data_IF_683668339458
#
_entry.id   IF_683668339458
#
_cell.length_a   1.000
_cell.length_b   1.000
_cell.length_c   1.000
_cell.angle_alpha   90.00
_cell.angle_beta   90.00
_cell.angle_gamma   90.00
#
_symmetry.space_group_name_H-M   'P 1'
#
loop_
_entity.id
_entity.type
_entity.pdbx_description
1 polymer ?
#
# COMPACT_ATOMS: atom_id res chain seq x y z
N UNK A 1 -31.14 57.31 -6.06
CA UNK A 1 -31.76 56.12 -6.02
C UNK A 1 -30.99 54.60 -7.09
N UNK A 2 -30.42 55.54 -8.11
CA UNK A 2 -30.65 54.84 -9.21
C UNK A 2 -29.30 53.82 -9.75
N UNK A 3 -28.15 55.28 -8.83
CA UNK A 3 -26.56 54.60 -9.10
C UNK A 3 -26.15 53.84 -7.95
N UNK A 4 -27.00 54.07 -6.74
CA UNK A 4 -27.07 52.76 -5.50
C UNK A 4 -27.38 51.41 -5.95
N UNK A 5 -28.59 51.78 -6.98
CA UNK A 5 -28.90 50.06 -7.36
C UNK A 5 -27.64 49.50 -8.21
N UNK A 6 -27.17 50.03 -9.30
CA UNK A 6 -26.23 49.92 -10.29
C UNK A 6 -25.15 49.24 -9.22
N UNK A 7 -24.46 49.89 -8.32
CA UNK A 7 -22.96 49.27 -7.74
C UNK A 7 -23.91 48.26 -6.77
N UNK A 8 -24.74 48.14 -6.30
CA UNK A 8 -25.41 47.01 -5.67
C UNK A 8 -25.59 45.67 -6.63
N UNK A 9 -25.79 45.51 -7.96
CA UNK A 9 -26.17 44.47 -8.80
C UNK A 9 -24.48 44.45 -9.42
N UNK A 10 -23.89 45.57 -9.56
CA UNK A 10 -22.18 45.26 -10.24
C UNK A 10 -21.20 44.38 -8.43
N UNK A 11 -21.55 44.58 -7.89
CA UNK A 11 -20.46 44.07 -6.24
C UNK A 11 -21.31 42.61 -6.60
N UNK A 12 -22.98 42.14 -6.63
CA UNK A 12 -23.23 40.71 -6.78
C UNK A 12 -22.95 39.95 -8.00
N UNK A 13 -22.96 40.71 -8.96
CA UNK A 13 -22.25 39.86 -10.37
C UNK A 13 -20.90 40.08 -9.98
N UNK A 14 -19.77 40.71 -9.41
CA UNK A 14 -18.64 40.49 -8.81
C UNK A 14 -18.49 39.10 -7.96
N UNK A 15 -18.90 39.22 -6.90
CA UNK A 15 -19.12 38.11 -5.55
C UNK A 15 -19.50 36.79 -6.64
N UNK A 16 -20.38 36.91 -7.36
CA UNK A 16 -20.88 35.29 -8.17
C UNK A 16 -19.54 35.27 -9.14
N UNK A 17 -18.93 36.09 -9.81
CA UNK A 17 -18.31 35.70 -10.62
C UNK A 17 -16.96 35.29 -9.68
N UNK A 18 -16.73 35.91 -8.68
CA UNK A 18 -15.16 35.06 -7.94
C UNK A 18 -15.78 33.68 -7.31
N UNK A 19 -17.39 33.76 -6.90
CA UNK A 19 -17.47 32.33 -5.85
C UNK A 19 -17.41 31.57 -7.08
N UNK A 20 -17.82 31.58 -8.25
CA UNK A 20 -17.50 30.59 -9.59
C UNK A 20 -16.47 30.36 -9.94
N UNK A 21 -15.42 31.36 -10.00
CA UNK A 21 -13.78 31.37 -10.04
C UNK A 21 -12.90 30.03 -9.23
N UNK A 22 -13.63 31.01 -7.71
CA UNK A 22 -13.12 29.98 -6.37
C UNK A 22 -13.38 28.50 -6.43
N UNK A 23 -14.53 28.27 -7.03
CA UNK A 23 -14.93 26.86 -7.46
C UNK A 23 -14.60 25.85 -8.13
N UNK A 24 -14.07 26.70 -9.22
CA UNK A 24 -13.70 25.77 -10.65
C UNK A 24 -12.16 25.62 -10.17
N UNK A 25 -11.61 26.62 -9.92
CA UNK A 25 -10.13 26.01 -9.74
C UNK A 25 -9.96 24.98 -8.34
N UNK A 26 -10.79 25.19 -7.24
CA UNK A 26 -11.11 24.11 -6.51
C UNK A 26 -11.11 22.75 -7.02
N UNK A 27 -12.48 23.06 -7.59
CA UNK A 27 -12.84 21.64 -8.78
C UNK A 27 -11.71 21.21 -9.40
N UNK A 28 -10.95 21.59 -9.98
CA UNK A 28 -10.16 21.20 -11.28
C UNK A 28 -8.72 21.09 -10.15
N UNK A 29 -8.52 21.42 -9.09
CA UNK A 29 -7.08 20.95 -7.78
C UNK A 29 -7.73 19.60 -7.09
N UNK A 30 -9.22 19.20 -6.54
CA UNK A 30 -9.52 18.18 -6.23
C UNK A 30 -8.95 16.87 -7.57
N UNK A 31 -9.89 17.35 -8.37
CA UNK A 31 -9.21 16.36 -9.49
C UNK A 31 -8.04 15.91 -9.97
N UNK A 32 -7.21 17.00 -10.01
CA UNK A 32 -5.56 16.84 -10.17
C UNK A 32 -4.82 15.72 -8.96
N UNK A 33 -5.42 16.23 -7.86
CA UNK A 33 -5.32 15.69 -6.29
C UNK A 33 -5.56 14.19 -6.42
N UNK A 34 -6.92 13.90 -6.88
CA UNK A 34 -7.36 12.63 -7.01
C UNK A 34 -6.87 11.94 -8.23
N UNK A 35 -6.50 12.50 -9.30
CA UNK A 35 -5.48 11.74 -10.27
C UNK A 35 -4.02 11.11 -9.49
N UNK A 36 -3.52 11.95 -8.97
CA UNK A 36 -2.31 11.64 -8.32
C UNK A 36 -2.17 10.85 -7.73
N UNK A 37 -3.48 10.64 -6.13
CA UNK A 37 -3.48 9.54 -5.65
C UNK A 37 -3.74 8.44 -6.31
N UNK A 38 -4.04 8.43 -7.31
CA UNK A 38 -4.17 7.09 -8.02
C UNK A 38 -3.51 6.57 -8.90
N UNK A 39 -2.49 7.37 -9.68
CA UNK A 39 -1.28 7.03 -9.95
C UNK A 39 -0.41 6.78 -9.04
N UNK A 40 0.02 7.52 -8.00
CA UNK A 40 0.87 6.58 -6.45
C UNK A 40 0.40 5.53 -5.94
N UNK A 41 -1.07 5.09 -6.07
CA UNK A 41 -1.58 3.97 -5.21
C UNK A 41 -1.15 2.71 -6.63
N UNK A 42 -1.14 3.37 -7.86
CA UNK A 42 -0.90 2.24 -9.16
C UNK A 42 0.22 1.52 -8.83
N UNK A 43 1.33 2.55 -8.80
CA UNK A 43 2.62 2.71 -8.39
C UNK A 43 3.25 1.90 -7.68
N UNK A 44 2.93 2.38 -6.48
CA UNK A 44 3.15 1.22 -5.72
C UNK A 44 2.47 0.09 -5.63
N UNK A 45 1.21 -0.33 -5.80
CA UNK A 45 0.84 -1.58 -6.00
C UNK A 45 1.56 -2.17 -7.26
N UNK A 46 2.21 -1.85 -8.50
CA UNK A 46 2.90 -2.15 -9.26
C UNK A 46 4.42 -2.90 -8.65
N UNK A 47 4.67 -1.93 -7.98
CA UNK A 47 6.03 -1.98 -7.53
C UNK A 47 6.35 -2.91 -6.22
N UNK A 48 5.35 -2.98 -5.69
CA UNK A 48 5.51 -4.24 -4.63
C UNK A 48 4.58 -5.82 -5.48
N UNK A 49 3.90 -5.62 -6.56
CA UNK A 49 4.04 -7.26 -6.76
C UNK A 49 4.84 -7.15 -8.26
N UNK A 50 5.64 -6.50 -8.29
CA UNK A 50 6.86 -6.56 -9.28
C UNK A 50 8.10 -7.26 -8.38
N UNK A 51 7.99 -6.74 -7.13
CA UNK A 51 9.32 -7.76 -5.90
C UNK A 51 8.90 -8.65 -5.87
N UNK A 52 7.42 -9.24 -5.36
CA UNK A 52 6.78 -10.20 -5.07
C UNK A 52 7.04 -11.60 -6.02
N UNK A 53 6.84 -11.17 -7.61
CA UNK A 53 7.41 -11.85 -8.74
C UNK A 53 8.57 -12.21 -9.01
N UNK A 54 9.69 -11.34 -8.40
CA UNK A 54 11.11 -11.37 -8.80
C UNK A 54 11.99 -12.17 -8.12
N UNK A 55 11.13 -11.71 -6.21
CA UNK A 55 11.40 -12.75 -5.83
C UNK A 55 11.66 -14.29 -5.22
N UNK A 56 9.93 -14.61 -5.94
CA UNK A 56 9.95 -15.63 -5.93
C UNK A 56 10.38 -16.45 -7.28
N UNK A 57 10.88 -16.23 -8.18
CA UNK A 57 11.84 -16.30 -9.13
C UNK A 57 13.64 -16.89 -8.73
N UNK A 58 13.65 -16.92 -7.38
CA UNK A 58 15.17 -17.43 -7.22
C UNK A 58 15.45 -18.64 -7.06
N UNK A 59 16.46 -18.71 -7.12
CA UNK A 59 17.31 -20.28 -7.99
C UNK A 59 17.56 -21.37 -6.81
N UNK A 60 17.13 -20.82 -5.81
CA UNK A 60 16.80 -22.18 -4.95
C UNK A 60 15.48 -22.17 -4.68
N UNK A 61 15.11 -23.48 -4.96
CA UNK A 61 13.93 -24.32 -4.96
C UNK A 61 13.79 -24.75 -2.97
N UNK A 62 12.91 -23.18 -2.60
CA UNK A 62 13.17 -23.67 -0.65
C UNK A 62 12.13 -22.29 0.10
N UNK A 63 10.71 -22.83 -0.14
CA UNK A 63 10.50 -21.54 1.23
C UNK A 63 9.97 -20.27 0.23
N UNK A 64 8.91 -20.18 1.02
CA UNK A 64 8.35 -18.73 0.53
C UNK A 64 8.79 -17.54 0.96
N UNK A 65 9.45 -17.01 -0.30
CA UNK A 65 10.29 -15.61 -0.40
C UNK A 65 9.20 -14.27 0.42
N UNK A 66 7.92 -14.71 0.47
CA UNK A 66 7.27 -13.30 0.60
C UNK A 66 6.28 -14.16 2.14
N UNK A 67 6.88 -13.29 3.34
CA UNK A 67 6.60 -13.79 4.49
C UNK A 67 6.01 -12.32 5.34
N UNK A 68 4.52 -12.40 5.21
CA UNK A 68 3.40 -11.08 6.12
C UNK A 68 3.68 -11.33 7.74
N UNK A 69 4.08 -9.94 8.52
CA UNK A 69 3.78 -10.02 9.65
C UNK A 69 2.85 -9.11 10.07
N UNK A 70 2.92 -9.39 11.42
CA UNK A 70 1.51 -8.75 12.01
C UNK A 70 2.49 -7.92 13.16
N UNK A 71 2.82 -6.72 13.08
CA UNK A 71 3.68 -6.21 14.52
C UNK A 71 2.66 -5.30 15.41
N UNK A 72 2.60 -5.77 16.91
CA UNK A 72 1.50 -4.74 18.02
C UNK A 72 3.15 -5.03 18.92
N UNK A 73 2.64 -3.78 19.39
CA UNK A 73 3.46 -3.10 20.36
C UNK A 73 4.76 -3.22 20.82
N UNK A 74 5.81 -3.89 19.24
CA UNK A 74 7.22 -4.42 19.98
C UNK A 74 7.22 -5.46 19.38
N UNK A 75 6.32 -6.77 19.16
CA UNK A 75 6.27 -7.65 18.80
C UNK A 75 5.46 -7.96 17.35
N UNK A 76 6.34 -9.16 16.59
CA UNK A 76 5.54 -9.33 15.41
C UNK A 76 5.16 -11.07 15.25
N UNK A 77 4.11 -11.01 14.65
CA UNK A 77 4.04 -12.67 14.04
C UNK A 77 3.99 -12.63 12.46
N UNK A 78 4.77 -13.41 12.30
CA UNK A 78 6.13 -14.15 12.64
C UNK A 78 6.95 -13.14 13.32
N UNK A 79 7.56 -13.34 13.63
CA UNK A 79 9.00 -13.25 14.54
C UNK A 79 9.98 -11.89 12.96
N UNK A 80 10.02 -10.82 13.65
CA UNK A 80 10.81 -10.50 12.60
C UNK A 80 12.67 -11.05 12.55
N UNK A 81 12.97 -11.25 11.98
CA UNK A 81 14.52 -11.68 12.02
C UNK A 81 15.23 -10.62 11.07
N UNK A 82 16.02 -10.19 11.65
CA UNK A 82 17.39 -9.13 11.20
C UNK A 82 16.80 -7.11 11.43
N UNK A 83 17.61 -6.93 11.29
CA UNK A 83 17.37 -5.31 11.12
C UNK A 83 16.93 -4.70 12.59
N UNK A 84 18.07 -4.92 13.28
CA UNK A 84 17.22 -3.91 14.78
C UNK A 84 16.55 -2.67 14.99
N UNK A 85 17.46 -1.88 13.73
CA UNK A 85 16.88 -0.41 14.04
C UNK A 85 15.43 -0.34 12.86
N UNK A 86 15.15 -1.49 11.92
CA UNK A 86 13.65 -0.97 11.41
C UNK A 86 12.69 -1.88 12.75
N UNK A 87 13.45 -2.54 13.16
CA UNK A 87 11.93 -3.48 14.01
C UNK A 87 11.25 -2.58 14.69
N UNK A 88 12.24 -1.41 15.59
CA UNK A 88 11.54 -0.21 16.10
C UNK A 88 10.66 0.71 15.04
N UNK A 89 10.80 0.42 14.17
CA UNK A 89 10.11 1.40 13.19
C UNK A 89 8.98 0.67 13.11
N UNK A 90 8.68 -0.83 12.58
CA UNK A 90 7.86 -1.19 12.03
C UNK A 90 7.28 -1.64 13.05
N UNK A 91 7.27 -0.91 14.62
CA UNK A 91 6.55 -2.13 15.93
C UNK A 91 5.26 -1.77 15.88
N UNK A 92 4.65 -1.15 15.28
CA UNK A 92 3.27 -1.22 14.83
C UNK A 92 2.67 -1.23 13.99
N UNK A 93 3.19 -2.01 12.83
CA UNK A 93 2.66 -2.00 11.47
C UNK A 93 2.48 -3.47 10.31
N UNK A 94 1.86 -3.46 10.37
CA UNK A 94 1.47 -4.95 9.07
C UNK A 94 2.56 -4.65 8.08
N UNK A 95 3.91 -5.37 8.13
CA UNK A 95 4.96 -6.17 7.28
C UNK A 95 5.24 -6.83 6.54
N UNK A 96 5.69 -7.02 4.88
CA UNK A 96 5.42 -7.52 4.05
C UNK A 96 7.09 -7.87 3.79
N UNK A 97 7.76 -8.91 4.05
CA UNK A 97 8.80 -9.39 4.24
C UNK A 97 9.26 -10.09 2.85
N UNK A 98 10.05 -9.45 1.46
CA UNK A 98 10.45 -10.58 1.04
C UNK A 98 11.83 -10.24 0.50
N UNK A 99 12.13 -12.09 0.80
CA UNK A 99 13.65 -12.84 0.58
C UNK A 99 13.95 -13.21 -0.62
N UNK A 100 14.95 -12.57 -1.92
CA UNK A 100 15.48 -13.67 -2.49
C UNK A 100 16.42 -14.39 -2.22
N UNK A 101 16.60 -15.55 -2.05
CA UNK A 101 17.28 -16.49 -1.67
C UNK A 101 18.53 -16.55 -2.82
N UNK A 102 19.68 -16.60 -2.31
CA UNK A 102 21.02 -16.93 -3.69
C UNK A 102 21.74 -17.37 -2.94
N UNK A 103 22.16 -18.76 -3.79
CA UNK A 103 22.70 -20.23 -3.52
C UNK A 103 24.09 -19.88 -2.83
N UNK A 104 24.73 -18.54 -3.92
CA UNK A 104 26.52 -18.29 -3.39
C UNK A 104 26.58 -16.86 -3.17
N UNK A 105 25.61 -16.40 -2.42
CA UNK A 105 25.82 -14.77 -1.72
C UNK A 105 24.76 -14.69 -0.42
N UNK A 106 24.52 -13.77 -0.21
CA UNK A 106 23.89 -13.91 1.32
C UNK A 106 21.84 -13.24 1.06
N UNK A 107 21.64 -13.48 1.13
CA UNK A 107 20.07 -13.47 0.98
C UNK A 107 19.72 -11.88 0.83
N UNK A 108 18.83 -11.50 -0.21
CA UNK A 108 18.73 -9.83 -0.46
C UNK A 108 17.32 -10.15 0.54
N UNK A 109 17.27 -9.13 1.17
CA UNK A 109 15.71 -8.61 2.20
C UNK A 109 15.46 -7.69 1.66
N UNK A 110 13.88 -7.60 0.97
CA UNK A 110 13.15 -6.29 0.81
C UNK A 110 12.28 -6.06 2.10
N UNK A 111 11.66 -5.07 2.43
CA UNK A 111 10.70 -5.07 3.45
C UNK A 111 9.68 -3.76 3.43
N UNK A 112 7.96 -4.22 3.05
CA UNK A 112 6.86 -2.99 2.62
C UNK A 112 6.44 -2.78 4.07
N UNK A 113 6.19 -1.64 4.42
CA UNK A 113 5.65 -1.67 6.00
C UNK A 113 4.85 -0.12 5.73
N UNK A 114 3.77 -0.30 6.40
CA UNK A 114 2.90 1.08 6.62
C UNK A 114 3.37 2.25 7.95
N UNK A 115 4.29 3.15 7.39
CA UNK A 115 4.67 3.91 8.36
C UNK A 115 3.84 5.18 8.82
N UNK A 116 3.60 5.39 10.52
CA UNK A 116 2.99 6.85 10.83
C UNK A 116 3.81 7.96 10.34
N UNK A 117 3.13 8.59 8.92
CA UNK A 117 4.22 10.03 8.61
C UNK A 117 4.37 10.91 9.45
N UNK A 118 4.58 12.21 8.79
CA UNK A 118 5.04 13.36 10.13
C UNK A 118 3.66 13.91 10.14
N UNK A 119 2.65 14.05 9.65
CA UNK A 119 1.37 14.87 9.41
C UNK A 119 0.29 13.61 10.36
N UNK A 120 -0.74 14.58 11.04
CA UNK A 120 -1.74 13.86 11.32
C UNK A 120 -2.79 12.97 10.75
N UNK A 121 -2.34 11.56 11.35
CA UNK A 121 -3.13 10.25 10.37
C UNK A 121 -3.01 9.82 8.99
N UNK A 122 -2.02 10.94 8.85
CA UNK A 122 -1.38 9.94 7.70
C UNK A 122 -0.33 9.03 7.45
N UNK A 123 -0.57 8.07 7.07
CA UNK A 123 0.54 6.85 6.85
C UNK A 123 0.89 6.64 5.84
N UNK A 124 2.20 6.30 5.48
CA UNK A 124 3.12 6.08 4.48
C UNK A 124 3.46 4.47 3.87
N UNK A 125 3.13 4.03 2.77
CA UNK A 125 3.75 2.86 2.44
C UNK A 125 5.30 3.25 2.17
N UNK A 126 6.25 2.66 2.97
CA UNK A 126 7.63 2.28 2.49
C UNK A 126 8.19 1.17 1.96
N UNK A 127 8.88 0.96 1.53
CA UNK A 127 10.07 -0.20 0.91
C UNK A 127 11.05 0.19 1.57
N UNK A 128 11.88 -0.74 2.50
CA UNK A 128 13.12 -0.89 2.59
C UNK A 128 13.66 -1.51 2.15
N UNK A 129 14.98 -1.25 1.23
CA UNK A 129 16.00 -1.95 0.65
C UNK A 129 17.51 -3.12 1.51
N UNK A 130 17.74 -3.94 0.95
CA UNK A 130 18.26 -4.97 1.74
C UNK A 130 19.90 -4.02 2.69
N UNK A 131 20.06 -2.84 1.89
CA UNK A 131 21.14 -2.15 2.27
C UNK A 131 20.62 -1.36 3.83
N UNK A 132 19.59 -1.47 3.91
CA UNK A 132 18.02 -0.88 4.90
C UNK A 132 17.83 1.05 4.47
N UNK A 133 17.95 0.92 3.36
CA UNK A 133 17.89 2.48 2.72
C UNK A 133 16.04 2.37 2.27
N UNK A 134 15.43 3.52 3.30
CA UNK A 134 14.00 3.18 2.90
C UNK A 134 13.50 4.45 1.72
N UNK A 135 12.42 4.32 1.22
CA UNK A 135 11.91 5.11 0.42
C UNK A 135 10.69 5.17 0.23
N UNK A 136 10.12 6.02 0.35
CA UNK A 136 8.42 6.67 0.49
C UNK A 136 7.77 6.05 -0.80
N UNK A 137 6.13 5.02 -0.91
CA UNK A 137 6.22 4.43 -2.12
C UNK A 137 4.74 5.34 -2.43
N UNK A 138 4.44 5.39 -1.30
CA UNK A 138 2.27 6.29 -1.32
C UNK A 138 1.98 6.59 -0.36
N UNK A 139 1.50 8.12 -0.38
CA UNK A 139 1.05 8.77 0.78
C UNK A 139 -0.15 8.51 1.22
N UNK A 140 -1.02 8.61 2.30
CA UNK A 140 -2.58 9.00 2.86
C UNK A 140 -2.85 7.19 3.02
N UNK A 141 -1.77 6.64 3.25
CA UNK A 141 -2.36 4.98 2.86
C UNK A 141 -3.13 4.36 4.24
N UNK A 142 -4.53 4.30 4.22
CA UNK A 142 -5.27 3.31 5.08
C UNK A 142 -5.09 2.29 5.54
N UNK A 143 -4.45 1.31 4.76
CA UNK A 143 -4.04 0.01 5.35
C UNK A 143 -3.46 -0.45 4.08
N UNK A 144 -2.72 -1.92 4.80
CA UNK A 144 -2.18 -2.52 3.20
C UNK A 144 -2.57 -4.52 3.98
N UNK A 145 -2.83 -5.06 2.88
CA UNK A 145 -3.51 -6.30 3.80
C UNK A 145 -2.96 -7.64 2.13
N UNK A 146 -2.93 -8.63 2.38
CA UNK A 146 -2.28 -9.64 2.11
C UNK A 146 -2.77 -10.82 2.23
N UNK A 147 -3.19 -12.02 1.48
CA UNK A 147 -3.58 -13.53 1.70
C UNK A 147 -2.93 -14.17 0.67
N UNK A 148 -2.63 -15.59 1.10
CA UNK A 148 -1.83 -16.48 0.11
C UNK A 148 -2.65 -17.52 -0.20
N UNK A 149 -2.76 -17.69 -1.63
CA UNK A 149 -3.45 -18.37 -2.09
C UNK A 149 -2.55 -19.70 -2.77
N UNK A 150 -3.69 -20.75 -2.10
CA UNK A 150 -3.24 -21.97 -1.98
C UNK A 150 -4.00 -23.08 -2.77
N UNK A 151 -3.93 -23.76 -3.52
CA UNK A 151 -4.33 -25.33 -4.25
C UNK A 151 -5.34 -25.72 -3.56
N UNK A 152 -6.41 -25.52 -3.98
CA UNK A 152 -7.94 -26.29 -3.46
C UNK A 152 -8.49 -27.09 -4.37
N UNK A 153 -8.85 -28.19 -4.09
CA UNK A 153 -9.62 -28.96 -4.76
C UNK A 153 -10.68 -28.97 -5.39
N UNK A 154 -11.49 -28.42 -4.58
CA UNK A 154 -13.17 -27.85 -5.07
C UNK A 154 -13.23 -26.62 -5.71
N UNK A 155 -12.24 -25.90 -5.16
CA UNK A 155 -12.24 -24.02 -6.02
C UNK A 155 -11.24 -23.81 -6.36
N UNK A 156 -10.43 -24.74 -6.93
CA UNK A 156 -8.87 -24.41 -7.40
C UNK A 156 -7.94 -23.81 -6.79
N UNK A 157 -8.19 -22.31 -6.06
CA UNK A 157 -7.84 -22.17 -5.20
C UNK A 157 -8.37 -21.80 -4.09
N UNK A 158 -7.69 -21.29 -2.57
CA UNK A 158 -8.34 -20.60 -1.77
C UNK A 158 -7.45 -20.10 -0.81
N UNK A 159 -7.78 -18.85 -0.21
CA UNK A 159 -7.00 -17.47 0.24
C UNK A 159 -6.73 -17.69 1.62
N UNK A 160 -5.69 -17.92 2.30
CA UNK A 160 -5.53 -17.75 3.16
C UNK A 160 -4.12 -16.67 4.31
N UNK A 161 -4.58 -16.41 5.15
CA UNK A 161 -3.71 -15.58 6.17
C UNK A 161 -2.55 -16.25 6.21
N UNK A 162 -1.14 -15.51 6.93
CA UNK A 162 -0.40 -16.16 6.97
C UNK A 162 -0.14 -17.24 8.30
N UNK A 163 -1.24 -16.84 9.57
CA UNK A 163 -1.06 -17.98 10.47
C UNK A 163 -1.89 -19.37 10.01
N UNK A 164 -2.89 -19.29 9.31
CA UNK A 164 -3.58 -20.23 8.60
C UNK A 164 -2.91 -21.35 7.38
N UNK A 165 -1.97 -20.70 7.45
CA UNK A 165 -0.80 -21.31 6.47
C UNK A 165 0.28 -21.74 7.25
N UNK A 166 0.84 -21.30 8.23
CA UNK A 166 1.62 -21.83 9.16
C UNK A 166 1.15 -22.85 10.18
N UNK A 167 0.15 -22.63 10.10
CA UNK A 167 -0.53 -23.87 11.00
C UNK A 167 -0.80 -25.26 10.31
N UNK A 168 -0.92 -25.02 8.73
CA UNK A 168 -0.88 -26.13 7.99
C UNK A 168 0.16 -26.58 7.46
N UNK A 169 1.21 -25.73 8.06
CA UNK A 169 2.62 -26.16 7.51
C UNK A 169 3.01 -26.26 5.98
N UNK A 170 1.92 -25.44 5.20
CA UNK A 170 1.44 -25.25 3.81
C UNK A 170 2.30 -24.66 3.03
N UNK A 171 3.26 -23.82 3.51
CA UNK A 171 3.91 -22.97 3.03
C UNK A 171 4.55 -23.23 1.16
N UNK A 172 5.03 -24.67 1.41
CA UNK A 172 6.06 -25.13 0.58
C UNK A 172 4.32 -25.63 -0.99
N UNK A 173 3.22 -24.66 -0.41
CA UNK A 173 2.01 -25.36 -1.18
C UNK A 173 1.46 -23.47 -1.74
N UNK A 174 2.02 -22.73 -1.42
CA UNK A 174 1.46 -21.68 -1.77
C UNK A 174 1.87 -21.02 -3.25
N UNK A 175 0.89 -20.49 -4.26
CA UNK A 175 1.13 -20.34 -5.42
C UNK A 175 1.05 -19.23 -5.43
N UNK A 176 1.05 -17.94 -4.90
CA UNK A 176 0.33 -16.92 -5.33
C UNK A 176 0.04 -15.84 -4.00
N UNK A 177 -0.19 -14.43 -4.07
CA UNK A 177 -0.09 -13.44 -3.15
C UNK A 177 -1.56 -12.49 -3.58
N UNK A 178 -2.77 -12.41 -3.03
CA UNK A 178 -3.17 -11.57 -2.84
C UNK A 178 -2.82 -10.29 -2.35
N UNK A 179 -2.65 -9.43 -2.83
CA UNK A 179 -2.01 -7.49 -2.22
C UNK A 179 -3.78 -7.08 -2.43
N UNK A 180 -3.80 -6.17 -1.10
CA UNK A 180 -4.88 -4.96 -1.19
C UNK A 180 -4.03 -4.00 -0.76
N UNK A 181 -4.02 -2.53 -1.53
CA UNK A 181 -3.92 -1.44 -0.68
C UNK A 181 -4.85 -0.25 -1.21
N UNK A 182 -5.35 0.18 -0.17
CA UNK A 182 -6.16 1.29 0.46
C UNK A 182 -5.45 2.58 0.76
N UNK A 183 -5.74 3.40 -0.15
CA UNK A 183 -5.13 4.91 -0.16
C UNK A 183 -6.11 5.38 0.16
N UNK A 184 -6.55 6.71 1.37
CA UNK A 184 -7.00 8.00 1.34
C UNK A 184 -6.94 8.92 0.17
N UNK A 185 -8.04 9.79 -0.95
CA UNK A 185 -7.86 10.13 -1.19
C UNK A 185 -8.02 11.52 -0.88
N UNK A 186 -7.41 13.01 -1.81
CA UNK A 186 -7.49 14.16 -0.49
C UNK A 186 -8.40 14.64 0.03
N UNK A 187 -8.93 15.14 1.38
CA UNK A 187 -10.03 15.65 1.85
C UNK A 187 -11.18 15.72 0.94
N UNK A 188 -12.29 15.68 0.75
CA UNK A 188 -13.51 15.74 -0.11
C UNK A 188 -14.02 17.37 0.25
N UNK A 189 -14.56 17.75 -0.35
CA UNK A 189 -15.16 19.36 0.21
C UNK A 189 -16.45 19.25 1.63
N UNK A 190 -16.79 17.62 1.40
CA UNK A 190 -17.63 17.08 3.01
C UNK A 190 -16.82 15.80 3.79
N UNK A 191 -15.96 16.82 4.55
CA UNK A 191 -15.43 15.29 5.55
C UNK A 191 -16.22 14.21 6.19
N UNK A 192 -17.60 14.06 5.71
CA UNK A 192 -17.87 12.87 5.82
C UNK A 192 -18.09 11.84 4.16
N UNK A 193 -16.78 12.45 2.94
CA UNK A 193 -17.33 11.97 1.77
C UNK A 193 -15.27 11.87 2.05
N UNK A 194 -14.81 11.42 2.78
CA UNK A 194 -13.76 10.80 2.79
C UNK A 194 -13.28 9.46 1.45
N UNK A 195 -13.00 9.59 0.36
CA UNK A 195 -13.14 8.42 -0.46
C UNK A 195 -12.19 7.82 -0.55
N UNK A 196 -12.21 6.63 -0.16
CA UNK A 196 -10.82 5.30 0.25
C UNK A 196 -10.71 4.35 -1.26
N UNK A 197 -9.87 4.92 -2.15
CA UNK A 197 -9.49 4.22 -3.10
C UNK A 197 -9.03 2.66 -2.78
N UNK A 198 -9.18 1.70 -3.27
CA UNK A 198 -8.67 -0.04 -3.03
C UNK A 198 -8.07 -0.21 -4.64
N UNK A 199 -7.20 -0.97 -4.47
CA UNK A 199 -6.21 -1.48 -5.23
C UNK A 199 -6.13 -2.38 -4.97
N UNK A 200 -6.46 -3.85 -5.79
CA UNK A 200 -6.37 -5.13 -5.30
C UNK A 200 -5.86 -6.06 -6.62
N UNK A 201 -5.00 -7.03 -6.30
CA UNK A 201 -4.41 -7.81 -7.20
C UNK A 201 -3.63 -9.14 -6.82
N UNK A 202 -3.07 -9.83 -7.63
CA UNK A 202 -2.33 -11.04 -7.10
C UNK A 202 -1.42 -11.48 -8.08
N UNK A 203 -0.17 -11.49 -6.95
CA UNK A 203 1.28 -12.16 -7.67
C UNK A 203 1.07 -13.28 -7.76
N UNK A 204 1.32 -14.13 -8.90
CA UNK A 204 1.55 -16.02 -8.80
C UNK A 204 3.32 -15.92 -8.46
N UNK A 205 3.33 -16.66 -7.80
CA UNK A 205 4.75 -17.19 -7.35
C UNK A 205 5.22 -18.35 -8.10
N UNK A 206 6.30 -18.30 -9.19
CA UNK A 206 6.68 -19.40 -9.50
C UNK A 206 6.82 -20.63 -9.01
N UNK A 207 6.47 -21.82 -9.92
CA UNK A 207 6.19 -22.86 -8.94
C UNK A 207 8.04 -23.58 -8.85
N UNK A 208 7.72 -23.64 -7.77
CA UNK A 208 9.52 -24.62 -7.38
C UNK A 208 9.50 -25.60 -8.67
N UNK A 209 11.04 -25.36 -8.98
CA UNK A 209 11.72 -25.99 -9.74
C UNK A 209 11.37 -27.45 -9.53
N UNK A 210 11.13 -28.93 -9.89
CA UNK A 210 11.12 -30.14 -9.28
C UNK A 210 12.46 -30.90 -9.12
#
# INVERSE_FOLDING_TARGET
>A
MELLVAVALGLLVSAAAVAWLTSTMRAAWLRTRQAQTHEEGRFAMTALLRGITQVGSGDAGGEVAVLGHRCEAGSCVPPLSGFPALNARVARSDVLTLTRRNKDAADLTWRWYLHRGLGEGQRELRRCNPDGECATMATGVASLAWRYALPDVERGVRYAMAHEVQALSAWHRVRGVEVQLRVRAAPSLRPAEEQVLSFRSVAALPEPLP
#
